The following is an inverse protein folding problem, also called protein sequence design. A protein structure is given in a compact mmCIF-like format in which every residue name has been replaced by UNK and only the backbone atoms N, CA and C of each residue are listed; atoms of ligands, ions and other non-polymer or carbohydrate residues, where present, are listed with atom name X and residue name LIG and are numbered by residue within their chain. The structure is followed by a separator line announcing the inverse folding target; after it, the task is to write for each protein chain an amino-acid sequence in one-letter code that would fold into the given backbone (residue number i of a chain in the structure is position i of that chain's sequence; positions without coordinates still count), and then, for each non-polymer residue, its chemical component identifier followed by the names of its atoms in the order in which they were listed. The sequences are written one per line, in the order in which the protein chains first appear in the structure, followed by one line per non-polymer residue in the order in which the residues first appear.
data_IF_922891857054
#
_entry.id   IF_922891857054
#
_cell.length_a   1.000
_cell.length_b   1.000
_cell.length_c   1.000
_cell.angle_alpha   90.00
_cell.angle_beta   90.00
_cell.angle_gamma   90.00
#
_symmetry.space_group_name_H-M   'P 1'
#
loop_
_entity.id
_entity.type
_entity.pdbx_description
1 polymer ?
#
# COMPACT_ATOMS: atom_id res chain seq x y z
N UNK A 1 4.84 11.73 9.57
CA UNK A 1 5.46 11.60 10.63
C UNK A 1 6.38 10.46 9.93
N UNK A 2 7.52 10.00 10.83
CA UNK A 2 8.88 8.83 10.35
C UNK A 2 8.08 7.64 9.67
N UNK A 3 6.75 7.26 10.76
CA UNK A 3 6.32 5.99 10.44
C UNK A 3 5.49 5.84 9.50
N UNK A 4 4.27 6.75 9.17
CA UNK A 4 3.69 7.13 7.57
C UNK A 4 4.40 6.82 6.45
N UNK A 5 5.82 7.62 6.52
CA UNK A 5 6.64 7.82 5.42
C UNK A 5 7.25 6.64 5.08
N UNK A 6 7.95 5.91 6.02
CA UNK A 6 8.21 4.13 5.69
C UNK A 6 7.52 3.41 4.92
N UNK A 7 5.76 3.31 5.69
CA UNK A 7 4.85 2.71 5.11
C UNK A 7 4.46 2.89 3.88
N UNK A 8 4.41 4.13 3.41
CA UNK A 8 4.06 4.57 1.88
C UNK A 8 5.36 4.19 1.18
N UNK A 9 6.91 4.26 1.49
CA UNK A 9 7.63 3.51 0.89
C UNK A 9 7.60 1.84 0.56
N UNK A 10 7.06 1.08 1.17
CA UNK A 10 7.07 0.16 1.43
C UNK A 10 5.89 -0.33 0.32
N UNK A 11 4.71 0.10 0.72
CA UNK A 11 3.32 -0.49 0.02
C UNK A 11 3.87 0.29 -1.98
N UNK A 12 4.68 1.21 -1.78
CA UNK A 12 4.95 1.84 -3.26
C UNK A 12 5.47 0.91 -4.14
N UNK A 13 6.09 -0.33 -3.04
CA UNK A 13 7.40 -1.25 -4.28
C UNK A 13 6.33 -2.69 -4.46
N UNK A 14 4.97 -2.22 -4.35
CA UNK A 14 4.06 -3.63 -4.44
C UNK A 14 2.68 -3.18 -5.05
N UNK A 15 2.75 -1.57 -4.92
CA UNK A 15 1.33 -1.41 -5.61
C UNK A 15 1.27 -0.94 -7.23
N UNK A 16 -0.07 -0.68 -7.47
CA UNK A 16 -0.40 -1.02 -8.93
C UNK A 16 -0.84 0.24 -9.16
N UNK A 17 -0.38 1.53 -10.10
CA UNK A 17 0.29 1.27 -10.67
C UNK A 17 1.71 1.48 -10.11
N UNK A 18 3.25 0.76 -11.04
CA UNK A 18 4.32 0.73 -10.26
C UNK A 18 4.64 2.28 -9.71
N UNK A 19 5.67 2.70 -8.84
CA UNK A 19 6.08 4.34 -8.92
C UNK A 19 6.96 4.08 -9.56
N UNK A 20 7.03 5.38 -10.18
CA UNK A 20 8.06 5.58 -11.08
C UNK A 20 9.46 5.66 -10.65
N UNK A 21 9.56 6.11 -9.93
CA UNK A 21 11.33 5.63 -9.16
C UNK A 21 11.46 4.71 -9.34
N UNK A 22 10.97 3.49 -9.59
CA UNK A 22 12.08 2.28 -10.25
C UNK A 22 13.10 2.44 -10.70
N UNK A 23 13.08 3.60 -11.68
CA UNK A 23 14.19 4.40 -12.63
C UNK A 23 15.11 4.95 -12.21
N UNK A 24 15.44 4.60 -10.73
CA UNK A 24 16.36 5.96 -10.18
C UNK A 24 17.86 5.62 -10.46
N UNK A 25 18.65 6.01 -10.68
CA UNK A 25 20.35 5.58 -10.93
C UNK A 25 20.53 4.89 -9.96
N UNK A 26 21.58 3.79 -9.93
CA UNK A 26 22.25 3.23 -8.70
C UNK A 26 23.25 4.25 -8.02
N UNK A 27 22.64 4.25 -6.41
CA UNK A 27 23.74 4.89 -5.84
C UNK A 27 22.28 6.20 -5.00
N UNK A 28 21.55 6.33 -5.29
CA UNK A 28 20.85 7.45 -5.07
C UNK A 28 19.43 6.57 -3.71
N UNK A 29 19.43 7.00 -2.59
CA UNK A 29 18.81 6.17 -2.09
C UNK A 29 17.15 7.24 -1.14
N UNK A 30 16.54 7.21 -2.58
CA UNK A 30 15.54 8.16 -2.42
C UNK A 30 14.07 7.62 -1.77
N UNK A 31 13.27 7.81 -0.59
CA UNK A 31 11.83 7.24 -0.75
C UNK A 31 10.63 7.20 -1.54
N UNK A 32 10.63 5.88 -2.10
CA UNK A 32 9.81 5.56 -3.16
C UNK A 32 8.07 6.52 -2.09
N UNK A 33 7.62 6.90 -3.23
CA UNK A 33 6.20 7.46 -3.14
C UNK A 33 5.19 6.48 -4.03
N UNK A 34 3.96 6.01 -3.63
CA UNK A 34 3.27 5.79 -4.05
C UNK A 34 2.24 6.57 -5.50
N UNK A 35 2.00 6.23 -6.70
CA UNK A 35 1.08 7.42 -7.64
C UNK A 35 -0.12 7.50 -6.70
N UNK A 36 -0.83 8.24 -7.39
CA UNK A 36 -2.11 8.54 -6.92
C UNK A 36 -3.23 7.37 -7.40
N UNK A 37 -3.86 6.93 -6.35
CA UNK A 37 -5.12 5.79 -6.55
C UNK A 37 -4.33 4.44 -6.71
N UNK A 38 -2.98 4.14 -6.43
CA UNK A 38 -2.60 3.15 -6.34
C UNK A 38 -3.25 1.76 -5.34
N UNK A 39 -3.27 1.12 -6.00
CA UNK A 39 -3.41 -0.29 -4.72
C UNK A 39 -2.47 -1.14 -5.02
N UNK A 40 -3.17 -2.08 -4.32
CA UNK A 40 -2.01 -3.36 -3.66
C UNK A 40 -3.42 -4.55 -4.72
N UNK A 41 -2.90 -5.41 -5.38
CA UNK A 41 -3.48 -6.57 -5.80
C UNK A 41 -3.10 -7.53 -5.48
N UNK A 42 -3.85 -8.61 -5.10
CA UNK A 42 -3.65 -9.79 -3.77
C UNK A 42 -2.59 -9.99 -4.13
N UNK A 43 -1.45 -10.21 -4.89
CA UNK A 43 -0.76 -10.67 -5.26
C UNK A 43 0.45 -10.08 -4.56
N UNK A 44 0.44 -8.96 -5.31
CA UNK A 44 1.24 -7.18 -4.71
C UNK A 44 0.89 -7.20 -2.53
N UNK A 45 -0.53 -7.31 -2.09
CA UNK A 45 -1.03 -8.13 -0.56
C UNK A 45 0.65 -8.93 0.28
N UNK A 46 0.21 -9.87 -0.96
CA UNK A 46 0.83 -10.95 -0.19
C UNK A 46 2.77 -11.00 -0.15
N UNK A 47 2.79 -10.26 -1.19
CA UNK A 47 4.22 -9.27 -1.32
C UNK A 47 5.07 -8.77 0.10
N UNK A 48 4.04 -7.53 -0.19
CA UNK A 48 4.29 -6.90 1.29
C UNK A 48 3.64 -7.36 2.89
N UNK A 49 2.96 -8.36 2.60
CA UNK A 49 2.81 -8.93 4.16
C UNK A 49 4.26 -9.78 3.96
N UNK A 50 4.46 -10.45 3.19
CA UNK A 50 5.69 -11.23 3.36
C UNK A 50 7.27 -10.46 4.11
N UNK A 51 7.22 -9.00 3.31
CA UNK A 51 8.06 -8.15 4.13
C UNK A 51 7.73 -7.96 5.13
N UNK A 52 6.94 -7.34 5.52
CA UNK A 52 6.38 -6.99 6.33
C UNK A 52 6.17 -7.80 8.00
N UNK A 53 5.53 -8.63 7.84
CA UNK A 53 5.05 -9.44 8.89
C UNK A 53 6.17 -11.02 8.29
N UNK A 54 6.88 -11.47 8.02
CA UNK A 54 7.70 -12.09 7.39
C UNK A 54 7.05 -13.81 6.54
N UNK A 55 5.59 -13.50 6.48
CA UNK A 55 4.91 -13.89 5.80
C UNK A 55 3.38 -13.65 4.92
N UNK A 56 2.75 -14.22 3.70
CA UNK A 56 1.81 -13.65 3.31
C UNK A 56 0.75 -14.20 4.33
N UNK A 57 -0.61 -13.14 3.98
CA UNK A 57 -1.70 -13.41 4.68
C UNK A 57 -2.58 -14.81 4.17
N UNK A 58 -3.40 -14.94 5.95
CA UNK A 58 -3.96 -16.10 5.03
C UNK A 58 -5.49 -15.68 3.92
N UNK A 59 -5.81 -16.65 2.77
CA UNK A 59 -7.12 -16.54 2.65
C UNK A 59 -8.39 -15.84 3.29
N UNK A 60 -8.62 -16.10 4.41
CA UNK A 60 -9.46 -15.76 5.42
C UNK A 60 -9.29 -14.40 5.77
N UNK A 61 -7.77 -14.16 6.30
CA UNK A 61 -7.78 -12.81 6.29
C UNK A 61 -7.53 -11.90 5.60
N UNK A 62 -7.05 -11.91 4.10
CA UNK A 62 -7.63 -11.40 3.04
C UNK A 62 -9.01 -11.01 2.55
N UNK A 63 -9.62 -11.78 2.85
CA UNK A 63 -11.21 -11.52 2.63
C UNK A 63 -11.40 -10.47 3.87
N UNK A 64 -11.70 -10.63 4.94
CA UNK A 64 -11.53 -10.09 6.17
C UNK A 64 -10.94 -8.25 6.02
N UNK A 65 -9.81 -8.45 5.15
CA UNK A 65 -8.58 -6.96 5.17
C UNK A 65 -9.68 -6.59 3.91
N UNK A 66 -10.80 -6.87 2.88
CA UNK A 66 -11.61 -6.54 1.87
C UNK A 66 -12.96 -6.32 2.38
N UNK A 67 -13.30 -6.37 3.11
CA UNK A 67 -14.77 -5.99 4.25
C UNK A 67 -14.19 -4.62 4.98
N UNK A 68 -13.18 -4.62 5.96
CA UNK A 68 -13.05 -3.55 6.54
C UNK A 68 -11.92 -2.45 5.78
N UNK A 69 -11.51 -2.76 4.54
CA UNK A 69 -10.57 -2.08 3.68
C UNK A 69 -10.74 -1.01 2.83
N UNK A 70 -10.29 0.40 2.38
CA UNK A 70 -11.58 1.02 0.94
C UNK A 70 -10.66 0.14 -0.29
N UNK A 71 -11.31 -0.33 -0.87
CA UNK A 71 -10.74 -1.47 -1.83
C UNK A 71 -11.44 -0.83 -2.97
N UNK A 72 -10.31 -0.84 -4.22
CA UNK A 72 -11.06 -0.57 -5.47
C UNK A 72 -12.40 -1.23 -5.87
N UNK A 73 -12.96 -0.97 -7.08
CA UNK A 73 -14.09 -1.67 -7.87
C UNK A 73 -13.45 -2.77 -7.80
N UNK A 74 -12.43 -3.26 -8.63
CA UNK A 74 -12.13 -4.73 -8.51
C UNK A 74 -11.09 -5.11 -7.24
N UNK A 75 -11.49 -4.55 -6.12
CA UNK A 75 -10.94 -5.80 -5.05
C UNK A 75 -9.71 -5.06 -4.57
N UNK A 76 -8.72 -4.10 -4.89
CA UNK A 76 -7.30 -3.76 -4.54
C UNK A 76 -7.52 -2.80 -3.42
N UNK A 77 -6.62 -3.12 -2.69
CA UNK A 77 -6.82 -2.56 -1.32
C UNK A 77 -5.71 -1.06 -1.39
N UNK A 78 -6.75 0.02 -1.34
CA UNK A 78 -6.12 1.20 -1.51
C UNK A 78 -5.39 1.53 0.34
N UNK A 79 -4.60 2.57 0.18
CA UNK A 79 -3.82 3.20 1.47
C UNK A 79 -4.49 4.16 2.35
N UNK A 80 -5.17 4.07 3.22
CA UNK A 80 -6.38 4.46 3.92
C UNK A 80 -5.14 5.28 5.21
N UNK A 81 -3.81 5.48 4.40
CA UNK A 81 -2.99 6.40 5.42
C UNK A 81 -2.46 7.82 5.28
N UNK A 82 -3.44 8.33 4.61
CA UNK A 82 -3.33 9.72 3.86
C UNK A 82 -4.64 10.44 4.07
N UNK A 83 -5.53 9.89 4.10
CA UNK A 83 -7.27 10.40 4.54
C UNK A 83 -7.03 10.16 5.62
N UNK A 84 -6.50 11.44 6.77
CA UNK A 84 -7.45 11.98 7.65
C UNK A 84 -8.64 12.24 7.19
N UNK A 85 -9.73 11.26 7.69
CA UNK A 85 -10.94 11.66 7.49
C UNK A 85 -10.98 13.38 8.59
N UNK A 86 -10.99 14.78 7.22
CA UNK A 86 -11.46 16.13 8.28
C UNK A 86 -12.71 15.82 8.27
N UNK A 87 -12.88 15.99 9.82
CA UNK A 87 -13.85 15.76 10.06
C UNK A 87 -15.33 16.81 9.36
N UNK A 88 -16.62 16.81 9.90
CA UNK A 88 -17.92 17.77 9.98
C UNK A 88 -19.00 17.15 9.54
N UNK A 89 -19.34 17.36 11.27
CA UNK A 89 -20.67 17.30 11.33
C UNK A 89 -21.49 17.86 11.55
N UNK A 90 -22.85 17.72 10.21
CA UNK A 90 -24.01 18.40 10.71
C UNK A 90 -25.01 17.91 10.01
#
# INVERSE_FOLDING_TARGET
MVLERCLQHIFAKYCTPPSAAASQAPGEISLLTPPEGAYLTPEGLDAWARDTNGAPFSQETKEELVEFLDVTDGGGLTPKMTKKKHGGTL
#
